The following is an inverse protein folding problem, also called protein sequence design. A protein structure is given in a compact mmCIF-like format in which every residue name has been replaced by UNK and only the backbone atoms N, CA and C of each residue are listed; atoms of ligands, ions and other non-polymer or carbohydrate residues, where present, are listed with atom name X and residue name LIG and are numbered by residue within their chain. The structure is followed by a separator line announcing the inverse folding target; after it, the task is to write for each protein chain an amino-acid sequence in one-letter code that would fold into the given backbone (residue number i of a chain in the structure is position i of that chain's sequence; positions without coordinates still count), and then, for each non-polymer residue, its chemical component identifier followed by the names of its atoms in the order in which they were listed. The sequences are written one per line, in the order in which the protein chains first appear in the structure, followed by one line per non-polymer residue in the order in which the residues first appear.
data_IF_396000776239
#
_entry.id   IF_396000776239
#
_cell.length_a   1.000
_cell.length_b   1.000
_cell.length_c   1.000
_cell.angle_alpha   90.00
_cell.angle_beta   90.00
_cell.angle_gamma   90.00
#
_symmetry.space_group_name_H-M   'P 1'
#
loop_
_entity.id
_entity.type
_entity.pdbx_description
1 polymer ?
#
# COMPACT_ATOMS: atom_id res chain seq x y z
N UNK A 1 -19.62 -16.43 -29.94
CA UNK A 1 -19.96 -15.20 -30.31
C UNK A 1 -20.63 -14.45 -29.36
N UNK A 2 -20.36 -14.00 -28.49
CA UNK A 2 -21.00 -13.21 -27.54
C UNK A 2 -20.59 -11.80 -27.07
N UNK A 3 -21.12 -11.09 -27.46
CA UNK A 3 -21.00 -9.45 -27.25
C UNK A 3 -20.45 -8.76 -26.31
N UNK A 4 -19.31 -8.30 -26.26
CA UNK A 4 -19.35 -7.96 -25.12
C UNK A 4 -19.16 -6.07 -25.55
N UNK A 5 -20.71 -5.61 -24.93
CA UNK A 5 -20.58 -3.96 -25.24
C UNK A 5 -20.13 -3.52 -24.27
N UNK A 6 -19.04 -2.94 -23.58
CA UNK A 6 -18.15 -2.23 -23.08
C UNK A 6 -17.62 -1.43 -23.74
N UNK A 7 -18.06 -0.53 -23.93
CA UNK A 7 -17.15 0.71 -24.79
C UNK A 7 -16.20 1.29 -24.31
N UNK A 8 -15.10 0.98 -24.67
CA UNK A 8 -14.30 0.51 -24.09
C UNK A 8 -13.53 2.07 -22.95
N UNK A 9 -13.33 1.44 -21.81
CA UNK A 9 -12.42 2.21 -21.06
C UNK A 9 -11.55 3.24 -22.10
N UNK A 10 -10.72 2.61 -22.81
CA UNK A 10 -9.77 2.72 -23.92
C UNK A 10 -10.50 3.95 -24.46
N UNK A 11 -11.76 3.99 -25.12
CA UNK A 11 -11.99 5.01 -26.41
C UNK A 11 -12.63 6.38 -25.71
N UNK A 12 -13.25 5.47 -24.93
CA UNK A 12 -13.84 7.05 -23.56
C UNK A 12 -11.96 7.69 -23.80
N UNK A 13 -10.97 7.22 -23.17
CA UNK A 13 -9.90 7.98 -22.60
C UNK A 13 -9.74 8.62 -24.82
N UNK A 14 -9.54 8.31 -25.55
CA UNK A 14 -8.94 8.69 -26.63
C UNK A 14 -9.96 9.72 -27.38
N UNK A 15 -11.29 9.53 -27.09
CA UNK A 15 -11.79 10.55 -27.64
C UNK A 15 -12.22 11.74 -26.77
N UNK A 16 -11.83 11.71 -25.20
CA UNK A 16 -12.28 13.26 -24.62
C UNK A 16 -11.14 12.37 -23.34
N UNK A 17 -9.59 13.13 -23.40
CA UNK A 17 -8.59 12.87 -22.67
C UNK A 17 -8.91 13.56 -21.81
N UNK A 18 -9.30 14.80 -21.38
CA UNK A 18 -9.20 15.74 -20.28
C UNK A 18 -10.52 15.17 -19.38
N UNK A 19 -12.11 14.65 -19.90
CA UNK A 19 -12.86 14.44 -19.12
C UNK A 19 -12.57 12.74 -18.23
N UNK A 20 -11.62 12.11 -19.17
CA UNK A 20 -11.29 10.82 -18.70
C UNK A 20 -10.11 10.78 -17.59
N UNK A 21 -9.49 12.17 -17.96
CA UNK A 21 -7.88 12.43 -16.87
C UNK A 21 -8.85 12.80 -15.91
N UNK A 22 -9.93 14.07 -15.51
CA UNK A 22 -10.67 14.29 -14.26
C UNK A 22 -11.29 13.29 -13.58
N UNK A 23 -12.07 12.42 -14.67
CA UNK A 23 -13.02 10.96 -13.83
C UNK A 23 -12.44 10.14 -13.75
N UNK A 24 -10.46 9.97 -13.37
CA UNK A 24 -9.77 9.00 -12.65
C UNK A 24 -8.83 9.81 -11.63
N UNK A 25 -8.87 11.23 -11.89
CA UNK A 25 -8.23 11.53 -11.00
C UNK A 25 -9.35 11.96 -9.68
N UNK A 26 -10.23 12.88 -10.15
CA UNK A 26 -10.95 13.12 -9.22
C UNK A 26 -11.19 12.09 -7.61
N UNK A 27 -11.30 10.98 -7.86
CA UNK A 27 -11.91 9.82 -6.95
C UNK A 27 -9.85 9.63 -6.32
N UNK A 28 -8.83 9.51 -6.86
CA UNK A 28 -7.36 9.60 -6.52
C UNK A 28 -7.25 10.32 -5.54
N UNK A 29 -7.71 11.33 -5.44
CA UNK A 29 -7.04 13.23 -5.20
C UNK A 29 -8.10 12.99 -3.79
N UNK A 30 -9.31 12.75 -3.91
CA UNK A 30 -10.26 12.09 -2.78
C UNK A 30 -10.18 11.05 -2.04
N UNK A 31 -9.38 10.42 -2.28
CA UNK A 31 -9.04 8.94 -1.39
C UNK A 31 -7.50 9.44 -0.78
N UNK A 32 -6.47 9.90 -1.03
CA UNK A 32 -5.49 10.54 -0.29
C UNK A 32 -5.66 12.01 0.63
N UNK A 33 -6.62 12.55 -0.14
CA UNK A 33 -7.10 14.07 0.98
C UNK A 33 -7.61 13.37 2.60
N UNK A 34 -8.73 12.33 2.04
CA UNK A 34 -9.03 11.65 3.34
C UNK A 34 -8.37 10.41 3.61
N UNK A 35 -7.04 10.17 2.91
CA UNK A 35 -6.06 9.45 4.00
C UNK A 35 -5.32 10.14 4.86
N UNK A 36 -5.01 11.65 4.67
CA UNK A 36 -4.26 12.61 4.65
C UNK A 36 -4.95 12.85 6.14
N UNK A 37 -6.15 13.14 5.67
CA UNK A 37 -7.10 13.77 7.25
C UNK A 37 -7.06 12.58 8.05
N UNK A 38 -7.09 10.93 7.81
CA UNK A 38 -6.75 10.23 8.54
C UNK A 38 -5.48 10.53 9.52
N UNK A 39 -4.01 10.30 8.77
CA UNK A 39 -3.30 10.53 9.64
C UNK A 39 -3.36 11.55 10.33
N UNK A 40 -3.18 13.00 10.21
CA UNK A 40 -3.48 13.57 11.63
C UNK A 40 -4.64 13.93 12.49
N UNK A 41 -5.64 13.08 11.78
CA UNK A 41 -6.65 12.58 13.28
C UNK A 41 -6.03 12.13 14.17
N UNK A 42 -5.40 10.66 13.75
CA UNK A 42 -4.38 9.59 14.07
C UNK A 42 -3.15 10.53 15.13
N UNK A 43 -2.86 11.42 14.30
CA UNK A 43 -1.31 11.81 15.24
C UNK A 43 -2.39 12.77 16.28
N UNK A 44 -3.45 13.04 16.33
CA UNK A 44 -4.52 14.14 17.08
C UNK A 44 -4.54 13.83 18.37
N UNK A 45 -5.21 12.23 18.10
CA UNK A 45 -5.82 11.57 19.24
C UNK A 45 -4.34 10.90 19.82
N UNK A 46 -3.47 10.34 19.34
CA UNK A 46 -2.52 9.82 19.43
C UNK A 46 -1.38 10.54 20.52
N UNK A 47 -1.51 11.82 20.40
CA UNK A 47 -0.90 13.13 20.70
C UNK A 47 -1.67 13.75 22.37
N UNK A 48 -3.21 13.27 22.29
CA UNK A 48 -3.76 13.40 23.29
C UNK A 48 -3.65 12.44 24.52
N UNK A 49 -2.93 11.45 24.01
CA UNK A 49 -2.56 10.43 24.86
C UNK A 49 -1.55 10.85 25.92
N UNK A 50 -0.25 10.73 25.37
CA UNK A 50 0.44 11.22 25.76
C UNK A 50 2.21 12.03 24.68
N UNK A 51 2.78 12.56 25.56
CA UNK A 51 3.95 12.94 24.52
C UNK A 51 4.75 11.87 24.77
N UNK A 52 4.85 11.05 25.24
CA UNK A 52 5.22 10.04 25.06
C UNK A 52 5.19 9.20 24.09
N UNK A 53 3.60 8.63 24.00
CA UNK A 53 2.83 7.98 23.12
C UNK A 53 3.37 8.51 21.55
N UNK A 54 3.23 9.86 21.55
CA UNK A 54 3.45 10.13 19.76
C UNK A 54 4.79 10.07 19.77
N UNK A 55 6.18 9.89 20.63
CA UNK A 55 7.25 9.98 20.38
C UNK A 55 7.41 8.58 19.76
N UNK A 56 6.78 7.58 20.60
CA UNK A 56 6.88 6.04 20.23
C UNK A 56 6.35 5.73 18.95
N UNK A 57 5.23 6.73 18.50
CA UNK A 57 4.97 6.61 16.97
C UNK A 57 5.79 7.12 16.07
N UNK A 58 6.74 8.29 16.39
CA UNK A 58 7.72 8.64 15.42
C UNK A 58 8.66 7.67 15.00
N UNK A 59 9.40 7.46 16.39
CA UNK A 59 10.32 6.45 15.98
C UNK A 59 9.79 4.87 15.37
N UNK A 60 8.42 4.49 15.48
CA UNK A 60 8.09 3.31 14.34
C UNK A 60 8.00 3.73 13.18
N UNK A 61 8.01 4.86 12.80
CA UNK A 61 7.99 5.49 11.16
C UNK A 61 8.73 5.17 10.32
N UNK A 62 10.14 4.35 10.56
CA UNK A 62 11.10 3.59 9.57
C UNK A 62 10.61 2.02 9.43
N UNK A 63 9.89 1.57 10.45
CA UNK A 63 9.15 -0.17 10.59
C UNK A 63 8.08 0.42 9.65
N UNK A 64 7.75 1.97 9.46
CA UNK A 64 5.84 1.68 8.71
C UNK A 64 6.20 1.89 7.13
N UNK A 65 7.87 2.68 6.89
CA UNK A 65 7.87 3.15 5.78
C UNK A 65 8.63 2.02 5.30
N UNK A 66 9.40 1.11 5.54
CA UNK A 66 10.06 -0.34 5.29
C UNK A 66 8.85 -1.01 4.28
N UNK A 67 7.97 -1.22 5.77
CA UNK A 67 6.04 -1.91 5.30
C UNK A 67 5.86 -1.38 3.79
N UNK A 68 5.85 -0.15 3.51
CA UNK A 68 5.05 1.10 2.50
C UNK A 68 5.90 0.23 1.56
N UNK A 69 7.46 0.44 1.79
CA UNK A 69 8.53 0.32 0.39
C UNK A 69 7.95 -0.98 -0.09
N UNK A 70 8.01 -2.36 0.96
CA UNK A 70 7.78 -3.92 0.11
C UNK A 70 6.33 -3.76 -1.03
N UNK A 71 5.20 -3.08 0.05
CA UNK A 71 3.75 -3.28 -0.46
C UNK A 71 4.11 -2.42 -1.89
N UNK A 72 4.63 -1.52 -2.25
CA UNK A 72 4.69 -0.44 -3.36
C UNK A 72 5.60 -1.41 -4.64
N UNK A 73 6.80 -1.68 -4.26
CA UNK A 73 7.44 -2.56 -4.57
C UNK A 73 6.64 -3.79 -5.23
N UNK A 74 5.85 -4.28 -4.21
CA UNK A 74 5.34 -5.70 -5.26
C UNK A 74 4.40 -4.87 -5.83
N UNK A 75 3.40 -4.29 -5.49
CA UNK A 75 2.27 -3.74 -6.15
C UNK A 75 2.47 -3.34 -7.55
N UNK A 76 3.45 -2.48 -7.69
CA UNK A 76 4.21 -2.00 -8.76
C UNK A 76 5.40 -3.09 -9.81
N UNK A 77 5.32 -4.16 -9.23
CA UNK A 77 6.39 -5.40 -9.83
C UNK A 77 5.04 -6.05 -10.66
N UNK A 78 3.77 -6.71 -9.77
CA UNK A 78 2.46 -7.71 -10.04
C UNK A 78 2.02 -6.49 -11.03
N UNK A 79 1.69 -4.82 -11.10
CA UNK A 79 1.10 -4.23 -12.04
C UNK A 79 1.55 -4.71 -13.10
N UNK A 80 2.94 -4.61 -13.29
CA UNK A 80 3.76 -4.47 -14.54
C UNK A 80 3.77 -5.99 -15.22
N UNK A 81 3.67 -6.85 -14.77
CA UNK A 81 3.57 -8.64 -14.78
C UNK A 81 2.16 -8.14 -15.43
N UNK A 82 1.11 -8.14 -15.13
CA UNK A 82 -0.10 -8.17 -15.66
C UNK A 82 -0.44 -7.26 -16.53
N UNK A 83 0.17 -6.18 -16.54
CA UNK A 83 -0.56 -5.10 -17.82
C UNK A 83 0.45 -5.88 -19.12
N UNK A 84 1.91 -6.64 -19.10
CA UNK A 84 2.05 -6.93 -19.94
C UNK A 84 1.85 -8.21 -20.57
N UNK A 85 1.09 -8.65 -19.97
CA UNK A 85 -0.23 -10.13 -20.39
C UNK A 85 -1.23 -9.14 -21.16
N UNK A 86 -1.58 -8.65 -20.62
CA UNK A 86 -2.82 -8.01 -20.89
C UNK A 86 -2.38 -7.50 -22.34
N UNK A 87 -1.55 -6.63 -22.15
CA UNK A 87 -1.11 -5.83 -23.93
C UNK A 87 -0.58 -7.07 -24.91
N UNK A 88 -0.16 -8.37 -24.18
CA UNK A 88 -0.08 -9.48 -24.76
C UNK A 88 -1.28 -10.26 -25.53
N UNK A 89 -2.67 -9.90 -25.03
CA UNK A 89 -3.46 -10.28 -25.26
C UNK A 89 -3.69 -11.49 -24.19
N UNK A 90 -2.84 -12.31 -23.59
CA UNK A 90 -2.93 -13.40 -22.66
C UNK A 90 -3.10 -13.14 -21.80
N UNK A 91 -4.94 -12.94 -21.91
CA UNK A 91 -5.68 -13.17 -20.57
C UNK A 91 -5.40 -14.43 -19.52
N UNK A 92 -5.18 -15.71 -19.79
CA UNK A 92 -4.85 -16.56 -18.99
C UNK A 92 -3.73 -16.69 -18.04
N UNK A 93 -2.59 -16.13 -18.56
CA UNK A 93 -1.30 -15.62 -17.58
C UNK A 93 -1.67 -14.30 -17.23
N UNK A 94 -2.79 -13.25 -17.63
CA UNK A 94 -2.82 -12.07 -16.85
C UNK A 94 -3.67 -12.71 -15.51
N UNK A 95 -4.50 -13.41 -15.61
CA UNK A 95 -5.58 -14.07 -14.68
C UNK A 95 -4.29 -15.33 -13.06
N UNK A 96 -4.06 -16.05 -14.23
CA UNK A 96 -2.64 -16.73 -13.29
C UNK A 96 -2.02 -15.62 -12.30
N UNK A 97 -0.65 -14.75 -13.20
CA UNK A 97 -0.30 -14.13 -12.22
C UNK A 97 -0.79 -13.10 -11.37
N UNK A 98 -1.96 -12.70 -11.31
CA UNK A 98 -2.96 -12.15 -10.34
C UNK A 98 -3.07 -13.32 -9.28
N UNK A 99 -3.38 -14.18 -9.26
CA UNK A 99 -3.38 -15.08 -8.29
C UNK A 99 -2.60 -15.57 -7.76
N UNK A 100 -1.61 -15.74 -8.45
CA UNK A 100 0.16 -15.88 -7.83
C UNK A 100 0.33 -14.63 -7.01
N UNK A 101 0.07 -13.55 -7.21
CA UNK A 101 0.63 -12.47 -7.13
C UNK A 101 0.01 -11.96 -5.86
N UNK A 102 -1.30 -12.24 -5.08
CA UNK A 102 -2.28 -12.45 -4.61
C UNK A 102 -1.34 -13.76 -2.86
N UNK A 103 -1.12 -14.89 -3.73
CA UNK A 103 -0.60 -15.70 -2.79
C UNK A 103 1.05 -15.26 -2.20
N UNK A 104 1.90 -14.57 -3.27
CA UNK A 104 3.12 -14.26 -3.04
C UNK A 104 2.95 -12.85 -1.84
N UNK A 105 1.76 -12.53 -1.95
CA UNK A 105 1.72 -10.84 -1.27
C UNK A 105 0.77 -11.34 0.30
N UNK A 106 0.50 -12.51 0.23
CA UNK A 106 0.18 -13.75 1.88
C UNK A 106 1.86 -14.06 2.39
N UNK A 107 2.36 -14.71 1.47
CA UNK A 107 3.88 -15.44 2.01
C UNK A 107 4.43 -14.31 2.74
N UNK A 108 4.74 -13.04 2.05
CA UNK A 108 5.63 -12.25 1.99
C UNK A 108 4.69 -11.31 3.52
N UNK A 109 3.70 -11.03 3.51
CA UNK A 109 2.87 -10.84 5.03
C UNK A 109 3.46 -11.35 6.53
N UNK A 110 2.84 -12.47 5.64
CA UNK A 110 3.62 -13.55 6.59
C UNK A 110 4.96 -13.80 7.30
N UNK A 111 6.21 -13.67 6.43
CA UNK A 111 7.42 -13.65 6.86
C UNK A 111 7.42 -12.08 7.71
N UNK A 112 7.06 -10.80 6.56
CA UNK A 112 7.27 -10.07 7.62
C UNK A 112 6.41 -9.68 8.90
N UNK A 113 5.67 -10.36 9.03
CA UNK A 113 4.53 -10.57 10.45
C UNK A 113 5.55 -10.95 11.44
N UNK A 114 6.04 -12.38 10.73
CA UNK A 114 6.89 -13.23 11.94
C UNK A 114 8.49 -12.58 12.06
N UNK A 115 8.59 -12.15 11.32
CA UNK A 115 10.39 -11.21 11.44
C UNK A 115 9.49 -10.28 12.47
N UNK A 116 8.74 -9.30 12.25
CA UNK A 116 8.67 -8.68 13.13
C UNK A 116 7.94 -8.83 14.48
N UNK A 117 7.34 -10.02 14.77
CA UNK A 117 7.22 -10.66 15.88
C UNK A 117 8.17 -10.85 16.64
N UNK A 118 9.39 -11.72 15.90
CA UNK A 118 10.42 -12.58 16.67
C UNK A 118 11.42 -11.23 16.92
N UNK A 119 11.77 -10.35 16.06
CA UNK A 119 13.15 -9.28 15.77
C UNK A 119 12.88 -8.21 16.27
N UNK A 120 11.20 -7.75 16.19
CA UNK A 120 11.16 -6.22 16.09
C UNK A 120 11.48 -5.08 17.27
N UNK A 121 11.28 -5.71 18.57
CA UNK A 121 12.04 -5.15 19.74
C UNK A 121 13.46 -5.07 19.42
N UNK A 122 14.06 -5.89 18.88
CA UNK A 122 15.89 -5.73 18.14
C UNK A 122 15.70 -4.81 17.65
N UNK A 123 14.55 -4.59 16.40
CA UNK A 123 14.97 -3.84 15.66
C UNK A 123 14.73 -2.31 15.79
N UNK A 124 13.96 -1.88 16.98
CA UNK A 124 13.47 -0.76 17.51
C UNK A 124 14.72 -0.51 18.20
N UNK A 125 15.37 -1.55 19.09
CA UNK A 125 16.58 -0.97 20.00
C UNK A 125 17.77 -0.34 19.10
N UNK A 126 17.67 -1.08 18.10
CA UNK A 126 18.96 -1.10 16.90
C UNK A 126 18.72 1.06 16.52
N UNK A 127 16.83 1.03 16.36
CA UNK A 127 16.49 2.41 15.80
C UNK A 127 17.21 3.55 16.80
N UNK A 128 17.07 2.91 18.03
CA UNK A 128 17.77 4.16 19.41
C UNK A 128 16.34 4.50 20.14
N UNK A 129 15.83 3.48 19.82
CA UNK A 129 14.45 3.77 21.00
C UNK A 129 14.77 3.32 22.74
N UNK A 130 14.58 4.48 23.31
CA UNK A 130 14.58 4.27 24.79
C UNK A 130 13.65 3.38 25.69
N UNK A 131 14.92 2.38 26.37
CA UNK A 131 13.39 1.22 26.80
C UNK A 131 12.24 1.63 27.33
N UNK A 132 12.19 3.06 27.93
CA UNK A 132 11.04 3.64 28.50
C UNK A 132 9.81 3.73 27.77
N UNK A 133 10.37 3.64 26.20
CA UNK A 133 9.18 3.79 24.69
C UNK A 133 8.99 2.42 24.23
N UNK A 134 10.17 1.53 24.56
CA UNK A 134 9.71 -0.10 24.05
C UNK A 134 8.44 -0.50 24.31
N UNK A 135 7.53 -0.57 25.34
CA UNK A 135 6.53 -0.70 25.86
C UNK A 135 5.16 -0.26 24.87
N UNK A 136 5.89 1.19 24.45
CA UNK A 136 4.61 1.49 23.74
C UNK A 136 5.06 1.27 22.22
N UNK A 137 5.87 1.60 21.82
CA UNK A 137 6.48 1.18 20.26
C UNK A 137 6.38 -0.40 19.50
N UNK A 138 6.09 -0.84 20.58
CA UNK A 138 5.55 -2.56 20.50
C UNK A 138 4.67 -2.99 20.41
#
# INVERSE_FOLDING_TARGET
MTQDKRGSRLDEFIAHPRRALWRLALPIMIGMSVQTVYMLADLYFVGQVSSEALAALAFNMPVVFLGIGIVFGLGSGVTSVIARYIGARDKRLADSAAEHSVALGVVISAIFTLLAYWKGRAFLSVLGVPDHLMALAW
#
